data_IF_832724358450
#
_entry.id   IF_832724358450
#
_cell.length_a   1.000
_cell.length_b   1.000
_cell.length_c   1.000
_cell.angle_alpha   90.00
_cell.angle_beta   90.00
_cell.angle_gamma   90.00
#
_symmetry.space_group_name_H-M   'P 1'
#
loop_
_entity.id
_entity.type
_entity.pdbx_description
1 polymer ?
#
# COMPACT_ATOMS: atom_id res chain seq x y z
N UNK A 1 -12.70 -21.72 -13.31
CA UNK A 1 -11.09 -22.55 -13.29
C UNK A 1 -10.09 -21.11 -13.72
N UNK A 2 -9.52 -20.60 -12.65
CA UNK A 2 -8.11 -19.54 -13.14
C UNK A 2 -7.08 -20.78 -13.29
N UNK A 3 -6.68 -21.25 -14.27
CA UNK A 3 -5.50 -21.85 -14.49
C UNK A 3 -4.09 -20.57 -14.31
N UNK A 4 -3.00 -20.84 -13.30
CA UNK A 4 -2.09 -19.92 -13.83
C UNK A 4 -1.38 -20.23 -14.61
N UNK A 5 -1.26 -18.71 -15.59
CA UNK A 5 -0.67 -18.48 -16.21
C UNK A 5 0.96 -18.74 -15.85
N UNK A 6 1.69 -19.28 -16.25
CA UNK A 6 3.06 -19.39 -16.05
C UNK A 6 4.10 -17.96 -15.84
N UNK A 7 3.53 -17.70 -16.66
CA UNK A 7 4.05 -16.19 -17.13
C UNK A 7 3.51 -14.88 -16.39
N UNK A 8 2.38 -14.88 -15.81
CA UNK A 8 1.54 -13.93 -14.82
C UNK A 8 1.94 -13.74 -13.11
N UNK A 9 2.26 -13.12 -12.23
CA UNK A 9 2.53 -13.17 -11.00
C UNK A 9 1.52 -12.72 -10.40
N UNK A 10 0.62 -12.84 -9.53
CA UNK A 10 -0.13 -11.92 -8.86
C UNK A 10 0.64 -11.96 -7.19
N UNK A 11 0.86 -10.48 -7.00
CA UNK A 11 1.09 -10.58 -5.73
C UNK A 11 -0.23 -9.32 -4.93
N UNK A 12 -0.69 -9.76 -3.23
CA UNK A 12 -1.23 -9.22 -2.86
C UNK A 12 -0.51 -9.09 -1.26
N UNK A 13 -0.72 -8.22 -0.96
CA UNK A 13 -0.13 -8.10 0.94
C UNK A 13 -1.32 -6.83 1.62
N UNK A 14 -2.06 -7.09 2.55
CA UNK A 14 -2.77 -6.37 3.47
C UNK A 14 -1.93 -6.35 4.74
N UNK A 15 -1.81 -5.11 5.24
CA UNK A 15 -0.67 -4.43 6.42
C UNK A 15 -1.98 -3.62 6.87
N UNK A 16 -1.97 -4.24 8.30
CA UNK A 16 -2.91 -3.20 9.34
C UNK A 16 -1.91 -2.38 10.49
N UNK A 17 -2.30 -1.22 10.51
CA UNK A 17 -1.27 -0.33 11.64
C UNK A 17 -1.74 0.30 12.72
N UNK A 18 -1.52 -0.09 13.51
CA UNK A 18 -1.65 0.46 14.91
C UNK A 18 -0.44 1.27 16.06
N UNK A 19 -0.95 2.12 16.48
CA UNK A 19 -0.02 2.94 17.59
C UNK A 19 -0.05 1.63 18.71
N UNK A 20 1.32 1.89 19.40
CA UNK A 20 2.44 1.45 20.35
C UNK A 20 1.40 1.86 21.20
N UNK A 21 1.48 3.07 21.28
CA UNK A 21 0.81 3.52 22.48
C UNK A 21 -0.26 4.80 22.14
N UNK A 22 -1.84 4.73 22.86
CA UNK A 22 -2.88 5.40 22.01
C UNK A 22 -2.39 6.84 22.65
N UNK A 23 -1.53 7.45 23.54
CA UNK A 23 -1.21 8.47 23.53
C UNK A 23 -0.02 9.06 23.06
N UNK A 24 0.31 7.95 22.43
CA UNK A 24 2.12 8.16 21.31
C UNK A 24 1.65 9.11 20.73
N UNK A 25 3.20 9.70 20.07
CA UNK A 25 3.55 10.57 19.16
C UNK A 25 3.62 9.66 17.66
N UNK A 26 2.63 9.37 16.51
CA UNK A 26 2.74 8.84 15.28
C UNK A 26 4.21 9.50 15.20
N UNK A 27 5.35 8.88 15.09
CA UNK A 27 6.67 9.12 14.52
C UNK A 27 7.06 9.10 13.42
N UNK A 28 7.37 10.92 13.16
CA UNK A 28 7.32 10.70 11.54
C UNK A 28 6.69 11.29 11.12
N UNK A 29 5.15 11.90 11.53
CA UNK A 29 4.43 12.88 11.10
C UNK A 29 4.17 14.48 12.23
N UNK A 30 4.84 13.75 13.34
CA UNK A 30 4.47 15.00 14.43
C UNK A 30 3.11 15.26 15.13
N UNK A 31 2.16 14.63 14.46
CA UNK A 31 0.62 14.31 14.66
C UNK A 31 0.70 13.31 16.51
N UNK A 32 0.26 14.24 17.51
CA UNK A 32 -0.19 13.61 18.59
C UNK A 32 -1.23 13.68 19.82
N UNK A 33 -1.95 12.81 19.48
CA UNK A 33 -3.29 12.83 20.14
C UNK A 33 -2.72 12.70 21.97
N UNK A 34 -2.64 13.62 22.79
CA UNK A 34 -2.14 13.81 24.37
C UNK A 34 -3.51 12.99 25.12
N UNK A 35 -4.35 13.36 24.31
CA UNK A 35 -5.95 12.68 25.60
C UNK A 35 -6.11 11.11 24.84
N UNK A 36 -5.37 10.52 23.88
CA UNK A 36 -5.86 9.16 24.08
C UNK A 36 -6.91 8.98 23.10
N UNK A 37 -8.38 9.63 22.74
CA UNK A 37 -9.45 9.73 22.58
C UNK A 37 -9.91 9.63 21.28
N UNK A 38 -8.55 9.48 19.65
CA UNK A 38 -8.17 8.85 18.66
C UNK A 38 -8.28 8.36 18.58
N UNK A 39 -7.69 6.70 19.37
CA UNK A 39 -7.75 5.61 19.30
C UNK A 39 -6.09 4.98 19.06
N UNK A 40 -5.73 4.07 18.99
CA UNK A 40 -4.63 3.60 18.26
C UNK A 40 -4.42 2.29 16.70
N UNK A 41 -5.32 3.26 16.70
CA UNK A 41 -5.75 2.41 14.54
C UNK A 41 -5.34 3.57 13.80
N UNK A 42 -4.19 3.19 12.99
CA UNK A 42 -3.86 4.34 12.23
C UNK A 42 -4.56 4.41 10.39
N UNK A 43 -4.86 2.84 10.30
CA UNK A 43 -5.38 2.36 9.13
C UNK A 43 -4.93 1.25 8.41
N UNK A 44 -5.61 0.92 7.62
CA UNK A 44 -5.20 -0.34 6.57
C UNK A 44 -4.34 -0.04 5.44
N UNK A 45 -3.57 -0.72 4.97
CA UNK A 45 -2.70 -0.54 3.60
C UNK A 45 -2.40 -1.76 2.50
N UNK A 46 -3.72 -2.22 1.44
CA UNK A 46 -3.50 -2.95 0.76
C UNK A 46 -2.69 -2.67 -0.67
N UNK A 47 -1.63 -3.26 -0.49
CA UNK A 47 -1.06 -3.54 -2.09
C UNK A 47 -1.45 -4.98 -2.32
N UNK A 48 -1.41 -4.47 -4.12
CA UNK A 48 -1.41 -5.60 -4.95
C UNK A 48 -0.63 -4.86 -6.35
N UNK A 49 -0.02 -6.15 -6.78
CA UNK A 49 0.57 -5.94 -7.88
C UNK A 49 0.73 -7.23 -8.86
N UNK A 50 0.75 -6.97 -10.14
CA UNK A 50 0.68 -8.05 -11.30
C UNK A 50 2.04 -7.89 -12.25
N UNK A 51 2.98 -9.12 -12.16
CA UNK A 51 3.92 -8.99 -13.34
C UNK A 51 3.27 -10.11 -13.86
N UNK A 52 4.07 -10.10 -15.44
CA UNK A 52 3.38 -10.04 -16.37
C UNK A 52 5.23 -10.08 -17.60
N UNK A 53 5.77 -11.83 -17.67
CA UNK A 53 7.06 -11.69 -18.24
C UNK A 53 6.90 -12.48 -19.35
N UNK A 54 6.24 -11.91 -20.32
CA UNK A 54 5.95 -12.41 -21.87
C UNK A 54 6.71 -13.41 -22.48
N UNK A 55 6.40 -14.34 -23.56
CA UNK A 55 7.38 -15.40 -23.38
C UNK A 55 7.76 -15.31 -25.31
N UNK A 56 7.34 -14.12 -25.67
CA UNK A 56 7.32 -14.11 -27.06
C UNK A 56 8.66 -13.82 -27.62
N UNK A 57 9.35 -14.68 -28.60
CA UNK A 57 10.68 -14.32 -28.65
C UNK A 57 11.35 -13.05 -28.92
N UNK A 58 10.47 -12.32 -29.30
CA UNK A 58 10.96 -10.63 -28.85
C UNK A 58 11.00 -9.80 -27.58
N UNK A 59 10.21 -10.57 -27.00
CA UNK A 59 9.44 -9.92 -25.46
C UNK A 59 10.13 -10.43 -24.20
N UNK A 60 10.43 -12.31 -24.79
CA UNK A 60 11.37 -12.94 -23.56
C UNK A 60 12.22 -11.59 -22.68
N UNK A 61 12.82 -10.82 -22.86
CA UNK A 61 13.73 -10.09 -22.37
C UNK A 61 12.99 -8.93 -21.56
N UNK A 62 11.97 -8.82 -21.56
CA UNK A 62 10.89 -8.21 -20.98
C UNK A 62 10.07 -8.30 -19.90
N UNK A 63 9.99 -7.88 -18.61
CA UNK A 63 9.40 -8.41 -17.81
C UNK A 63 8.01 -6.54 -17.24
N UNK A 64 7.23 -7.23 -17.40
CA UNK A 64 6.35 -5.99 -16.61
C UNK A 64 6.00 -6.32 -15.34
N UNK A 65 5.32 -5.21 -14.62
CA UNK A 65 4.93 -5.15 -12.78
C UNK A 65 3.85 -3.67 -13.19
N UNK A 66 3.19 -4.36 -12.56
CA UNK A 66 1.94 -3.16 -12.68
C UNK A 66 1.58 -3.51 -11.35
N UNK A 67 1.95 -2.13 -9.94
CA UNK A 67 1.70 -2.46 -8.88
C UNK A 67 0.57 -1.13 -8.60
N UNK A 68 -0.09 -1.49 -7.79
CA UNK A 68 -1.34 -0.17 -6.58
C UNK A 68 -1.32 -0.42 -4.92
N UNK A 69 -1.28 0.45 -4.59
CA UNK A 69 -1.27 0.41 -3.45
C UNK A 69 -2.50 1.41 -2.45
N UNK A 70 -3.47 1.51 -2.14
CA UNK A 70 -4.77 2.01 -1.23
C UNK A 70 -4.20 2.08 -0.12
N UNK A 71 -3.77 3.09 0.61
CA UNK A 71 -3.81 3.79 2.19
C UNK A 71 -4.92 3.92 2.29
N UNK A 72 -6.13 2.65 3.46
CA UNK A 72 -6.77 3.43 4.09
C UNK A 72 -6.66 4.07 5.29
N UNK A 73 -7.07 5.33 5.85
CA UNK A 73 -6.65 5.84 6.68
C UNK A 73 -7.89 5.60 8.09
N UNK A 74 -7.44 5.08 8.86
CA UNK A 74 -8.25 5.01 10.01
C UNK A 74 -8.79 5.82 10.48
N UNK A 75 -10.14 5.93 11.68
CA UNK A 75 -10.86 6.85 12.66
C UNK A 75 -9.11 7.63 13.19
N UNK A 76 -8.24 7.50 13.75
CA UNK A 76 -6.88 8.42 14.39
C UNK A 76 -6.96 9.48 13.56
N UNK A 77 -6.93 9.54 12.11
CA UNK A 77 -6.87 10.46 11.80
C UNK A 77 -7.99 11.73 11.32
N UNK A 78 -8.92 11.04 11.45
CA UNK A 78 -10.70 11.97 11.98
C UNK A 78 -10.24 12.81 12.70
N UNK A 79 -10.11 12.16 14.21
CA UNK A 79 -10.34 12.53 15.52
C UNK A 79 -8.83 13.67 16.14
N UNK A 80 -7.70 13.39 15.21
CA UNK A 80 -6.38 13.54 16.15
C UNK A 80 -6.79 15.38 15.33
N UNK A 81 -6.31 16.34 16.60
CA UNK A 81 -6.68 17.87 16.10
C UNK A 81 -5.09 18.36 15.20
N UNK A 82 -5.44 18.76 14.25
CA UNK A 82 -4.66 19.03 12.77
C UNK A 82 -4.21 17.75 11.96
N UNK A 83 -5.10 16.99 11.82
CA UNK A 83 -5.09 15.60 11.39
C UNK A 83 -5.05 16.01 9.56
N UNK A 84 -4.70 15.48 8.62
CA UNK A 84 -4.74 16.13 7.28
C UNK A 84 -5.95 15.53 6.91
N UNK A 85 -6.89 16.32 5.75
CA UNK A 85 -7.79 16.28 5.30
C UNK A 85 -8.32 14.94 4.79
N UNK A 86 -9.39 14.35 4.22
CA UNK A 86 -9.48 13.28 3.72
C UNK A 86 -9.20 12.55 2.68
N UNK A 87 -8.16 12.58 2.08
CA UNK A 87 -7.61 11.91 0.87
C UNK A 87 -7.16 11.02 1.11
N UNK A 88 -8.05 9.82 0.48
CA UNK A 88 -7.26 8.56 1.10
C UNK A 88 -6.27 8.05 -0.15
N UNK A 89 -5.42 8.52 0.52
CA UNK A 89 -4.06 8.04 -0.56
C UNK A 89 -3.78 6.74 -1.45
N UNK A 90 -4.04 7.17 -3.00
CA UNK A 90 -4.04 5.98 -3.89
C UNK A 90 -2.63 6.04 -4.65
N UNK A 91 -1.66 5.33 -4.23
CA UNK A 91 -0.37 5.02 -5.42
C UNK A 91 -0.09 3.69 -6.19
N UNK A 92 -0.05 4.55 -7.53
CA UNK A 92 0.09 3.29 -8.68
C UNK A 92 1.23 3.18 -9.25
N UNK A 93 1.88 2.24 -9.47
CA UNK A 93 3.14 2.12 -10.41
C UNK A 93 3.12 1.43 -12.10
N UNK A 94 4.09 1.48 -12.64
CA UNK A 94 4.13 0.31 -13.67
C UNK A 94 5.53 0.52 -14.11
N UNK A 95 6.42 -0.55 -13.88
CA UNK A 95 7.90 -1.13 -14.26
C UNK A 95 7.99 -1.97 -15.42
N UNK A 96 8.80 -1.22 -16.21
CA UNK A 96 9.44 -2.39 -17.33
C UNK A 96 10.87 -2.69 -17.26
N UNK A 97 11.34 -3.91 -17.22
CA UNK A 97 12.52 -4.25 -16.77
C UNK A 97 13.04 -4.88 -17.84
N UNK A 98 14.13 -4.25 -18.83
CA UNK A 98 14.60 -5.10 -19.71
C UNK A 98 16.06 -5.99 -19.32
N UNK A 99 16.13 -7.37 -19.87
CA UNK A 99 17.47 -8.28 -19.37
C UNK A 99 18.06 -8.33 -20.63
N UNK A 100 19.40 -8.08 -20.31
CA UNK A 100 20.34 -8.26 -21.60
C UNK A 100 21.50 -9.56 -21.12
#
# INVERSE_FOLDING_TARGET
MLLPVPNVRLMMSHRAYWLADKHGAYVGSGLQDRTGRSGSFLGNMLDISVGWDPQWSFLKRVSFDIGYSHIFKGDYFDKVPNGPEKADTNYGYTMATLKF
#
